data_IF_028158556593
#
_entry.id   IF_028158556593
#
_cell.length_a   1.000
_cell.length_b   1.000
_cell.length_c   1.000
_cell.angle_alpha   90.00
_cell.angle_beta   90.00
_cell.angle_gamma   90.00
#
_symmetry.space_group_name_H-M   'P 1'
#
loop_
_entity.id
_entity.type
_entity.pdbx_description
1 polymer ?
#
# COMPACT_ATOMS: atom_id res chain seq x y z
N UNK A 1 4.26 13.21 -0.96
CA UNK A 1 5.21 12.65 -2.12
C UNK A 1 5.13 13.27 -3.61
N UNK A 2 5.24 15.17 -3.66
CA UNK A 2 4.91 15.09 -4.44
C UNK A 2 5.62 14.83 -6.01
N UNK A 3 6.63 14.40 -6.11
CA UNK A 3 7.89 14.66 -6.99
C UNK A 3 7.65 12.76 -7.64
N UNK A 4 6.70 11.71 -7.03
CA UNK A 4 6.57 11.15 -7.19
C UNK A 4 5.74 10.67 -8.46
N UNK A 5 4.50 11.74 -8.26
CA UNK A 5 3.48 11.93 -9.70
C UNK A 5 4.64 12.17 -11.34
N UNK A 6 5.63 13.41 -10.61
CA UNK A 6 6.20 14.01 -11.59
C UNK A 6 6.87 13.07 -12.68
N UNK A 7 8.13 12.21 -11.52
CA UNK A 7 8.13 11.20 -12.08
C UNK A 7 7.79 10.52 -12.90
N UNK A 8 6.23 9.64 -12.18
CA UNK A 8 5.34 8.83 -13.00
C UNK A 8 5.45 9.31 -14.61
N UNK A 9 4.48 10.54 -14.52
CA UNK A 9 4.09 11.16 -15.38
C UNK A 9 5.12 11.51 -16.34
N UNK A 10 6.57 11.87 -16.48
CA UNK A 10 7.89 12.22 -17.21
C UNK A 10 7.86 10.63 -17.65
N UNK A 11 7.74 9.15 -17.07
CA UNK A 11 8.50 8.21 -17.70
C UNK A 11 6.98 7.46 -18.83
N UNK A 12 6.04 7.70 -17.88
CA UNK A 12 5.01 7.54 -19.25
C UNK A 12 5.25 8.33 -20.59
N UNK A 13 5.39 9.39 -20.59
CA UNK A 13 5.56 10.67 -21.55
C UNK A 13 7.04 9.90 -22.37
N UNK A 14 8.18 9.44 -21.77
CA UNK A 14 9.21 8.89 -21.93
C UNK A 14 8.74 7.22 -22.77
N UNK A 15 8.02 6.77 -22.48
CA UNK A 15 7.41 5.22 -22.78
C UNK A 15 6.54 5.57 -24.23
N UNK A 16 6.05 6.28 -24.13
CA UNK A 16 5.18 6.72 -25.30
C UNK A 16 6.15 7.38 -26.21
N UNK A 17 6.76 8.12 -26.23
CA UNK A 17 7.87 8.64 -27.22
C UNK A 17 8.55 7.94 -27.93
N UNK A 18 9.27 6.40 -26.90
CA UNK A 18 10.11 5.30 -27.49
C UNK A 18 8.74 4.54 -28.20
N UNK A 19 7.80 4.24 -27.70
CA UNK A 19 6.96 3.32 -28.82
C UNK A 19 6.70 4.06 -30.11
N UNK A 20 6.18 4.82 -30.15
CA UNK A 20 6.33 6.13 -31.36
C UNK A 20 7.60 5.89 -32.43
N UNK A 21 8.23 6.10 -31.65
CA UNK A 21 10.09 6.65 -32.44
C UNK A 21 10.31 4.53 -32.99
N UNK A 22 10.01 3.62 -31.87
CA UNK A 22 10.59 2.48 -32.43
C UNK A 22 9.07 1.41 -33.52
N UNK A 23 8.31 2.15 -33.45
CA UNK A 23 6.98 1.67 -33.82
C UNK A 23 6.59 0.32 -33.20
N UNK A 24 7.02 0.15 -31.78
CA UNK A 24 6.77 -1.23 -30.97
C UNK A 24 5.72 -0.56 -29.99
N UNK A 25 5.02 -1.82 -29.58
CA UNK A 25 3.96 -1.66 -28.35
C UNK A 25 4.73 -0.58 -27.10
N UNK A 26 4.14 -0.13 -26.29
CA UNK A 26 4.73 0.86 -25.28
C UNK A 26 4.73 -0.50 -24.16
N UNK A 27 6.06 0.10 -23.61
CA UNK A 27 6.66 -1.04 -22.48
C UNK A 27 5.29 -0.39 -21.00
N UNK A 28 5.19 -1.34 -20.55
CA UNK A 28 4.20 -1.73 -19.18
C UNK A 28 5.44 -0.58 -18.05
N UNK A 29 4.57 -0.21 -17.34
CA UNK A 29 5.30 0.73 -16.17
C UNK A 29 4.21 0.12 -14.84
N UNK A 30 4.87 -0.71 -14.07
CA UNK A 30 4.58 -0.75 -12.57
C UNK A 30 5.44 -0.02 -11.55
N UNK A 31 4.84 -0.31 -10.51
CA UNK A 31 5.54 -0.11 -9.41
C UNK A 31 5.20 -1.18 -7.98
N UNK A 32 5.72 -1.22 -6.99
CA UNK A 32 5.40 -1.75 -5.77
C UNK A 32 5.54 -0.33 -4.47
N UNK A 33 4.40 -0.94 -3.98
CA UNK A 33 3.87 0.22 -3.19
C UNK A 33 3.81 -0.39 -1.53
N UNK A 34 3.97 0.18 -0.56
CA UNK A 34 3.78 -0.35 0.67
C UNK A 34 2.16 -0.07 0.79
N UNK A 35 1.55 -1.20 1.53
CA UNK A 35 0.27 -1.07 1.98
C UNK A 35 -0.54 -0.12 2.63
N UNK A 36 -0.10 0.52 2.95
CA UNK A 36 -0.69 2.12 3.67
C UNK A 36 -0.69 3.18 2.99
N UNK A 37 -1.73 3.93 2.81
CA UNK A 37 -1.55 5.13 1.85
C UNK A 37 -0.73 5.87 1.99
N UNK A 38 -0.34 6.07 3.07
CA UNK A 38 0.95 7.27 3.40
C UNK A 38 2.29 6.33 4.47
N UNK A 39 3.27 7.21 3.88
CA UNK A 39 4.82 6.38 5.06
C UNK A 39 5.47 7.44 5.85
N UNK A 40 5.50 7.30 6.81
CA UNK A 40 6.28 8.29 7.57
C UNK A 40 5.34 9.99 7.35
N UNK A 41 4.12 10.18 7.57
CA UNK A 41 3.41 11.04 7.29
C UNK A 41 3.69 11.66 5.85
N UNK A 42 4.02 11.11 4.77
CA UNK A 42 4.30 11.67 3.43
C UNK A 42 2.46 10.54 2.85
N UNK A 43 1.87 11.42 2.16
CA UNK A 43 0.95 10.64 1.46
C UNK A 43 1.52 10.36 -0.01
N UNK A 44 0.89 8.87 -0.31
CA UNK A 44 0.87 8.69 -2.05
C UNK A 44 0.15 9.72 -2.58
N UNK A 45 0.60 10.65 -4.32
CA UNK A 45 -0.33 10.71 -5.16
C UNK A 45 -0.64 9.92 -5.30
N UNK A 46 -2.16 8.97 -4.73
CA UNK A 46 -2.78 8.05 -5.42
C UNK A 46 -3.48 8.51 -6.57
N UNK A 47 -4.48 9.16 -7.04
CA UNK A 47 -4.46 9.60 -8.75
C UNK A 47 -3.79 9.59 -9.59
N UNK A 48 -2.60 10.66 -9.22
CA UNK A 48 -1.31 10.31 -10.52
C UNK A 48 -1.08 8.81 -10.69
N UNK A 49 -0.52 7.76 -9.61
CA UNK A 49 -0.58 6.59 -9.61
C UNK A 49 -1.49 5.73 -10.33
N UNK A 50 -2.89 5.69 -9.84
CA UNK A 50 -3.70 5.05 -10.66
C UNK A 50 -3.80 5.85 -11.94
N UNK A 51 -3.44 6.72 -12.10
CA UNK A 51 -3.76 6.94 -13.68
C UNK A 51 -2.71 6.82 -14.82
N UNK A 52 -1.67 6.28 -14.22
CA UNK A 52 -0.47 6.55 -15.10
C UNK A 52 0.23 4.45 -14.78
N UNK A 53 0.14 4.29 -14.14
CA UNK A 53 0.49 2.82 -14.09
C UNK A 53 -0.41 1.97 -14.85
N UNK A 54 -0.12 0.95 -15.08
CA UNK A 54 -0.68 -0.33 -15.78
C UNK A 54 -1.30 -1.42 -14.53
N UNK A 55 -0.50 -1.22 -13.88
CA UNK A 55 -0.89 -2.36 -12.61
C UNK A 55 0.18 -1.79 -11.45
N UNK A 56 -0.06 -2.14 -9.99
CA UNK A 56 0.71 -1.51 -8.99
C UNK A 56 0.22 -3.19 -8.25
N UNK A 57 1.51 -3.53 -7.94
CA UNK A 57 2.18 -4.49 -6.92
C UNK A 57 2.02 -4.48 -5.26
N UNK A 58 0.46 -4.79 -4.92
CA UNK A 58 0.68 -4.10 -3.32
C UNK A 58 1.66 -4.82 -2.48
N UNK A 59 2.43 -4.12 -1.79
CA UNK A 59 3.47 -5.26 -0.65
C UNK A 59 2.56 -5.00 0.91
N UNK A 60 1.68 -5.48 0.18
CA UNK A 60 0.93 -6.65 1.22
C UNK A 60 1.27 -7.40 2.12
N UNK A 61 1.91 -7.12 3.38
CA UNK A 61 3.17 -7.90 3.96
C UNK A 61 4.26 -7.44 4.84
N UNK A 62 4.91 -7.92 5.49
CA UNK A 62 6.04 -7.29 6.60
C UNK A 62 5.31 -6.18 7.34
N UNK A 63 3.66 -6.55 7.67
CA UNK A 63 3.03 -5.93 8.70
C UNK A 63 3.79 -5.88 10.12
N UNK A 64 4.37 -6.78 10.78
CA UNK A 64 5.19 -5.87 11.58
C UNK A 64 6.28 -6.36 11.79
N UNK A 65 7.41 -5.43 10.99
CA UNK A 65 8.96 -6.04 10.59
C UNK A 65 9.50 -4.92 11.71
N UNK A 66 9.55 -4.67 12.49
CA UNK A 66 10.01 -3.95 13.51
C UNK A 66 10.85 -5.13 14.19
N UNK A 67 12.29 -5.32 13.84
CA UNK A 67 13.05 -5.95 14.56
C UNK A 67 13.10 -6.11 15.98
N UNK A 68 13.31 -4.39 16.26
CA UNK A 68 13.99 -4.37 17.79
C UNK A 68 12.89 -3.79 19.01
N UNK A 69 11.59 -4.06 18.80
CA UNK A 69 10.87 -3.95 20.28
C UNK A 69 9.62 -4.96 19.67
N UNK A 70 9.33 -5.58 18.71
CA UNK A 70 8.29 -6.94 18.84
C UNK A 70 8.61 -8.02 19.57
N UNK A 71 8.42 -8.07 20.91
CA UNK A 71 8.63 -9.50 21.88
C UNK A 71 7.52 -10.45 21.31
N UNK A 72 6.87 -10.50 20.47
CA UNK A 72 5.31 -11.14 20.30
C UNK A 72 5.75 -11.62 18.85
N UNK A 73 5.63 -13.33 18.38
CA UNK A 73 5.33 -14.00 17.04
C UNK A 73 4.27 -13.06 16.82
N UNK A 74 4.24 -12.19 14.91
CA UNK A 74 2.91 -12.08 14.36
C UNK A 74 2.40 -12.73 13.36
N UNK A 75 1.51 -12.83 12.36
CA UNK A 75 1.52 -13.38 10.98
C UNK A 75 1.77 -11.92 10.37
N UNK A 76 3.02 -12.32 9.14
CA UNK A 76 3.54 -11.70 8.27
C UNK A 76 2.72 -11.09 7.59
N UNK A 77 1.54 -11.54 6.98
CA UNK A 77 0.22 -11.47 5.71
C UNK A 77 -0.95 -11.45 6.53
N UNK A 78 -0.71 -10.95 7.61
CA UNK A 78 -2.66 -10.92 8.51
C UNK A 78 -3.64 -10.25 7.67
N UNK A 79 -4.78 -11.05 6.89
CA UNK A 79 -5.89 -10.59 5.88
C UNK A 79 -6.47 -9.48 7.25
N UNK A 80 -6.79 -10.00 8.05
CA UNK A 80 -6.86 -9.41 9.85
C UNK A 80 -6.63 -8.65 10.20
N UNK A 81 -6.61 -7.55 11.18
CA UNK A 81 -5.72 -7.37 12.30
C UNK A 81 -6.40 -8.14 13.53
N UNK A 82 -5.77 -8.39 13.79
CA UNK A 82 -6.11 -9.58 15.14
C UNK A 82 -6.59 -8.92 16.41
N UNK A 83 -5.62 -7.64 16.68
CA UNK A 83 -6.32 -6.67 17.27
C UNK A 83 -7.41 -6.36 17.64
N UNK A 84 -8.34 -5.95 16.37
CA UNK A 84 -9.54 -5.44 15.73
C UNK A 84 -10.33 -6.25 16.30
N UNK A 85 -10.06 -7.49 16.90
CA UNK A 85 -11.26 -8.95 16.76
C UNK A 85 -11.42 -9.02 18.55
N UNK A 86 -10.15 -8.72 19.32
CA UNK A 86 -10.46 -8.37 20.72
C UNK A 86 -11.11 -7.23 20.98
N UNK A 87 -11.06 -6.27 20.78
CA UNK A 87 -12.12 -5.05 20.63
C UNK A 87 -13.28 -5.15 20.10
N UNK A 88 -13.84 -5.94 19.63
CA UNK A 88 -14.96 -6.41 19.44
C UNK A 88 -15.69 -7.36 21.01
N UNK A 89 -15.15 -7.88 21.27
CA UNK A 89 -15.33 -8.95 21.86
C UNK A 89 -15.07 -8.33 23.15
N UNK A 90 -14.34 -7.51 23.71
CA UNK A 90 -13.97 -6.63 24.90
C UNK A 90 -15.09 -5.46 24.73
N UNK A 91 -15.45 -5.36 23.74
CA UNK A 91 -16.58 -4.43 23.66
C UNK A 91 -17.97 -4.77 24.18
N UNK A 92 -18.45 -6.11 23.93
CA UNK A 92 -19.90 -6.66 24.25
C UNK A 92 -19.68 -7.29 25.92
N UNK A 93 -18.61 -6.75 26.16
CA UNK A 93 -18.73 -7.33 27.64
C UNK A 93 -18.71 -6.69 29.23
N UNK A 94 -20.21 -5.73 28.99
CA UNK A 94 -20.13 -4.95 30.18
C UNK A 94 -21.62 -4.78 30.33
N UNK A 95 -22.65 -5.92 30.35
CA UNK A 95 -23.65 -6.28 30.79
C UNK A 95 -23.80 -6.59 32.53
N UNK A 96 -23.86 -5.67 32.86
CA UNK A 96 -24.32 -6.43 34.36
C UNK A 96 -25.71 -7.42 34.56
N UNK A 97 -25.42 -8.50 35.30
CA UNK A 97 -26.91 -9.12 35.49
C UNK A 97 -27.12 -8.93 37.32
N UNK A 98 -28.17 -8.09 37.20
CA UNK A 98 -29.14 -8.61 38.18
C UNK A 98 -29.66 -9.63 39.11
N UNK A 99 -29.60 -10.79 39.97
CA UNK A 99 -30.28 -11.79 39.94
C UNK A 99 -29.45 -13.12 40.29
#
# INVERSE_FOLDING_TARGET
MANLGVLLDEWRAAVATEAQSAGQPPLLLTAAFYYAPSINGLNYPVLSISNILDWINLMAYDFYDDPTWAKVTNSHAALYDPSARLAEVMGSGLGSRPG
#
